data_IF_071552244839
#
_entry.id   IF_071552244839
#
_cell.length_a   1.000
_cell.length_b   1.000
_cell.length_c   1.000
_cell.angle_alpha   90.00
_cell.angle_beta   90.00
_cell.angle_gamma   90.00
#
_symmetry.space_group_name_H-M   'P 1'
#
loop_
_entity.id
_entity.type
_entity.pdbx_description
1 polymer ?
#
# COMPACT_ATOMS: atom_id res chain seq x y z
N UNK A 1 -18.97 -66.52 -52.64
CA UNK A 1 -18.62 -66.27 -50.68
C UNK A 1 -18.67 -64.92 -50.78
N UNK A 2 -19.76 -64.66 -51.36
CA UNK A 2 -20.00 -62.63 -51.06
C UNK A 2 -20.85 -63.02 -50.21
N UNK A 3 -21.11 -61.91 -48.75
CA UNK A 3 -21.60 -60.89 -48.17
C UNK A 3 -21.62 -61.43 -46.65
N UNK A 4 -20.16 -62.01 -45.89
CA UNK A 4 -20.04 -62.15 -44.43
C UNK A 4 -18.90 -61.37 -44.07
N UNK A 5 -18.13 -60.47 -44.63
CA UNK A 5 -16.70 -59.41 -44.25
C UNK A 5 -17.30 -57.68 -44.87
N UNK A 6 -18.73 -57.29 -44.55
CA UNK A 6 -19.13 -56.06 -44.05
C UNK A 6 -20.26 -55.70 -43.11
N UNK A 7 -19.54 -56.28 -41.88
CA UNK A 7 -20.02 -56.27 -40.56
C UNK A 7 -19.08 -55.80 -39.81
N UNK A 8 -18.05 -54.99 -39.99
CA UNK A 8 -16.59 -54.81 -38.92
C UNK A 8 -16.78 -53.66 -38.96
N UNK A 9 -17.51 -52.39 -39.95
CA UNK A 9 -17.09 -50.94 -40.04
C UNK A 9 -18.36 -49.97 -39.78
N UNK A 10 -19.16 -50.33 -38.82
CA UNK A 10 -20.32 -49.85 -38.24
C UNK A 10 -20.55 -50.12 -36.65
N UNK A 11 -19.20 -50.52 -35.83
CA UNK A 11 -19.22 -49.43 -34.59
C UNK A 11 -18.26 -48.38 -34.21
N UNK A 12 -18.05 -47.96 -34.91
CA UNK A 12 -17.13 -46.64 -34.91
C UNK A 12 -17.62 -45.37 -34.88
N UNK A 13 -18.85 -45.23 -34.75
CA UNK A 13 -19.96 -44.26 -34.33
C UNK A 13 -18.89 -43.65 -32.93
N UNK A 14 -18.20 -43.79 -33.12
CA UNK A 14 -17.61 -42.76 -31.66
C UNK A 14 -18.36 -40.92 -31.30
N UNK A 15 -19.28 -41.49 -30.20
CA UNK A 15 -19.88 -39.97 -30.64
C UNK A 15 -19.11 -39.01 -30.34
N UNK A 16 -18.63 -38.05 -31.05
CA UNK A 16 -18.10 -36.85 -30.78
C UNK A 16 -19.81 -35.94 -30.63
N UNK A 17 -19.47 -35.81 -29.60
CA UNK A 17 -20.23 -35.17 -29.07
C UNK A 17 -20.02 -33.90 -29.20
N UNK A 18 -20.87 -33.56 -30.43
CA UNK A 18 -20.28 -31.74 -30.83
C UNK A 18 -20.88 -31.27 -29.42
N UNK A 19 -19.61 -30.95 -29.31
CA UNK A 19 -19.86 -29.80 -28.16
C UNK A 19 -19.99 -28.31 -28.21
N UNK A 20 -21.34 -28.39 -27.35
CA UNK A 20 -22.01 -26.92 -27.20
C UNK A 20 -21.12 -25.81 -26.99
N UNK A 21 -21.56 -24.12 -27.65
CA UNK A 21 -20.72 -23.22 -26.98
C UNK A 21 -20.53 -23.15 -26.11
N UNK A 22 -21.66 -23.02 -24.73
CA UNK A 22 -21.25 -23.17 -23.71
C UNK A 22 -20.49 -24.32 -23.17
N UNK A 23 -20.20 -25.23 -22.92
CA UNK A 23 -19.48 -26.23 -22.09
C UNK A 23 -17.81 -25.45 -23.05
N UNK A 24 -17.40 -25.40 -24.51
CA UNK A 24 -17.12 -24.81 -24.59
C UNK A 24 -15.89 -23.65 -24.06
N UNK A 25 -16.62 -23.00 -23.72
CA UNK A 25 -16.50 -21.77 -23.09
C UNK A 25 -16.52 -21.86 -21.84
N UNK A 26 -17.43 -22.69 -21.14
CA UNK A 26 -16.93 -22.94 -19.55
C UNK A 26 -15.74 -23.48 -19.28
N UNK A 27 -15.35 -25.00 -20.12
CA UNK A 27 -14.17 -25.17 -20.44
C UNK A 27 -13.21 -24.69 -20.33
N UNK A 28 -12.58 -23.37 -21.59
CA UNK A 28 -12.08 -22.06 -21.31
C UNK A 28 -11.47 -21.23 -20.25
N UNK A 29 -12.76 -20.80 -19.85
CA UNK A 29 -12.74 -20.30 -18.84
C UNK A 29 -12.41 -20.63 -17.15
N UNK A 30 -12.85 -21.94 -16.97
CA UNK A 30 -12.15 -22.97 -15.75
C UNK A 30 -10.45 -23.05 -16.41
N UNK A 31 -10.05 -23.43 -17.63
CA UNK A 31 -8.55 -23.51 -17.60
C UNK A 31 -7.37 -22.26 -17.52
N UNK A 32 -8.33 -20.98 -17.97
CA UNK A 32 -7.80 -19.91 -17.79
C UNK A 32 -8.07 -19.48 -15.92
N UNK A 33 -8.74 -19.45 -15.78
CA UNK A 33 -8.82 -19.63 -13.87
C UNK A 33 -7.75 -20.27 -13.07
N UNK A 34 -7.51 -21.79 -13.70
CA UNK A 34 -6.38 -22.70 -12.94
C UNK A 34 -4.84 -22.05 -13.22
N UNK A 35 -5.09 -21.41 -14.43
CA UNK A 35 -3.64 -20.47 -15.31
C UNK A 35 -3.30 -19.21 -14.70
N UNK A 36 -4.52 -18.35 -13.69
CA UNK A 36 -4.57 -17.79 -13.20
C UNK A 36 -5.09 -16.36 -14.46
N UNK A 37 -5.42 -16.58 -15.59
CA UNK A 37 -5.37 -15.42 -16.44
C UNK A 37 -6.46 -14.96 -16.23
N UNK A 38 -7.06 -14.86 -14.94
CA UNK A 38 -8.17 -13.96 -14.66
C UNK A 38 -9.19 -13.27 -15.61
N UNK A 39 -8.14 -12.44 -16.39
CA UNK A 39 -8.99 -11.44 -17.37
C UNK A 39 -9.89 -12.40 -18.88
N UNK A 40 -8.88 -13.06 -19.29
CA UNK A 40 -9.68 -14.36 -19.74
C UNK A 40 -10.18 -15.38 -19.57
N UNK A 41 -10.08 -15.48 -17.91
CA UNK A 41 -11.06 -16.56 -17.30
C UNK A 41 -12.30 -15.31 -17.56
N UNK A 42 -12.80 -14.58 -17.30
CA UNK A 42 -13.93 -13.44 -17.07
C UNK A 42 -14.32 -13.27 -18.31
N UNK A 43 -13.58 -13.05 -19.48
CA UNK A 43 -13.94 -13.18 -21.04
C UNK A 43 -14.68 -14.15 -21.28
N UNK A 44 -14.47 -15.56 -20.87
CA UNK A 44 -14.73 -16.80 -21.52
C UNK A 44 -16.15 -17.08 -20.89
N UNK A 45 -15.95 -16.74 -19.03
CA UNK A 45 -17.53 -16.76 -18.66
C UNK A 45 -18.93 -16.09 -19.11
N UNK A 46 -18.01 -14.61 -19.55
CA UNK A 46 -18.84 -13.70 -20.44
C UNK A 46 -19.71 -14.60 -21.76
N UNK A 47 -18.79 -15.08 -22.25
CA UNK A 47 -19.36 -15.85 -23.36
C UNK A 47 -20.30 -16.49 -23.24
N UNK A 48 -20.15 -17.44 -21.93
CA UNK A 48 -20.96 -18.57 -21.25
C UNK A 48 -22.46 -17.92 -20.95
N UNK A 49 -22.09 -16.70 -20.12
CA UNK A 49 -23.24 -16.28 -20.41
C UNK A 49 -23.74 -15.92 -20.86
N UNK A 50 -23.56 -15.29 -22.31
CA UNK A 50 -24.13 -15.41 -23.18
C UNK A 50 -25.37 -16.48 -23.90
N UNK A 51 -24.78 -17.53 -24.08
CA UNK A 51 -25.39 -18.48 -23.95
C UNK A 51 -26.45 -19.17 -23.21
N UNK A 52 -26.07 -19.27 -21.72
CA UNK A 52 -26.92 -19.32 -21.18
C UNK A 52 -27.27 -18.57 -19.87
N UNK A 53 -27.55 -17.43 -20.06
CA UNK A 53 -27.44 -16.01 -18.95
C UNK A 53 -27.87 -16.48 -17.69
N UNK A 54 -28.36 -17.59 -17.25
CA UNK A 54 -29.03 -17.88 -16.07
C UNK A 54 -28.40 -18.76 -15.30
N UNK A 55 -27.14 -19.32 -16.12
CA UNK A 55 -26.29 -20.38 -15.15
C UNK A 55 -25.72 -19.79 -13.96
N UNK A 56 -25.85 -20.65 -13.16
CA UNK A 56 -25.27 -20.51 -11.37
C UNK A 56 -23.59 -20.10 -11.44
N UNK A 57 -23.43 -21.76 -12.47
CA UNK A 57 -21.46 -22.34 -12.29
C UNK A 57 -20.80 -20.89 -13.07
N UNK A 58 -21.51 -20.41 -14.17
CA UNK A 58 -20.67 -19.47 -14.85
C UNK A 58 -20.60 -18.19 -14.14
N UNK A 59 -21.97 -17.72 -13.80
CA UNK A 59 -21.89 -16.41 -12.67
C UNK A 59 -20.94 -16.53 -11.64
N UNK A 60 -20.58 -17.89 -10.61
CA UNK A 60 -19.97 -17.78 -9.70
C UNK A 60 -18.60 -18.39 -9.99
N UNK A 61 -18.19 -18.56 -11.25
CA UNK A 61 -17.06 -18.71 -12.02
C UNK A 61 -16.26 -17.08 -12.23
N UNK A 62 -17.49 -16.58 -12.66
CA UNK A 62 -17.11 -15.42 -13.21
C UNK A 62 -16.40 -14.25 -12.09
N UNK A 63 -17.37 -14.17 -11.04
CA UNK A 63 -17.36 -13.76 -9.02
C UNK A 63 -16.08 -14.02 -8.46
N UNK A 64 -15.51 -15.01 -9.21
CA UNK A 64 -13.95 -15.68 -8.51
C UNK A 64 -13.28 -14.94 -9.32
N UNK A 65 -13.22 -15.04 -10.35
CA UNK A 65 -11.84 -14.65 -11.42
C UNK A 65 -12.16 -13.28 -11.09
N UNK A 66 -13.31 -12.33 -11.03
CA UNK A 66 -13.17 -11.19 -10.87
C UNK A 66 -12.93 -10.63 -9.48
N UNK A 67 -12.77 -11.27 -8.25
CA UNK A 67 -12.58 -11.44 -6.56
C UNK A 67 -10.71 -11.29 -7.12
N UNK A 68 -10.22 -12.62 -7.67
CA UNK A 68 -8.69 -12.93 -7.83
C UNK A 68 -8.01 -11.58 -9.25
N UNK A 69 -8.89 -11.13 -9.61
CA UNK A 69 -8.20 -10.33 -10.84
C UNK A 69 -7.95 -8.79 -9.73
N UNK A 70 -9.00 -8.52 -9.11
CA UNK A 70 -9.07 -7.47 -8.31
C UNK A 70 -7.76 -7.60 -7.10
N UNK A 71 -7.65 -8.92 -6.77
CA UNK A 71 -6.71 -9.04 -5.43
C UNK A 71 -4.79 -9.13 -6.03
N UNK A 72 -5.04 -9.39 -7.28
CA UNK A 72 -3.84 -9.45 -8.16
C UNK A 72 -3.41 -8.05 -8.73
N UNK A 73 -4.39 -7.02 -8.67
CA UNK A 73 -4.16 -5.64 -8.64
C UNK A 73 -3.55 -5.46 -7.69
N UNK A 74 -4.33 -4.88 -5.96
CA UNK A 74 -4.44 -4.33 -5.01
C UNK A 74 -2.85 -5.03 -4.33
N UNK A 75 -2.25 -6.22 -4.66
CA UNK A 75 -1.08 -6.53 -4.62
C UNK A 75 0.16 -6.01 -5.15
N UNK A 76 0.10 -5.75 -6.72
CA UNK A 76 0.41 -5.61 -7.71
C UNK A 76 0.55 -3.79 -7.55
N UNK A 77 -0.32 -3.19 -6.63
CA UNK A 77 -0.72 -1.43 -6.63
C UNK A 77 0.35 -1.12 -5.42
N UNK A 78 0.15 -2.32 -4.44
CA UNK A 78 0.82 -2.44 -3.17
C UNK A 78 2.27 -2.40 -2.95
N UNK A 79 2.55 -3.36 -3.76
CA UNK A 79 4.17 -3.52 -3.99
C UNK A 79 4.75 -2.40 -4.66
N UNK A 80 4.00 -1.76 -5.55
CA UNK A 80 4.57 -0.68 -6.34
C UNK A 80 4.90 0.44 -5.13
N UNK A 81 3.90 0.55 -4.68
CA UNK A 81 3.60 1.66 -3.41
C UNK A 81 5.09 1.22 -2.26
N UNK A 82 5.51 0.06 -1.76
CA UNK A 82 6.32 -0.60 -1.26
C UNK A 82 7.52 -0.07 -1.71
N UNK A 83 7.91 -0.02 -3.22
CA UNK A 83 8.93 -0.18 -3.68
C UNK A 83 9.17 1.74 -3.57
N UNK A 84 8.53 2.20 -4.12
CA UNK A 84 8.66 3.64 -4.05
C UNK A 84 9.04 4.44 -2.57
N UNK A 85 8.64 3.60 -1.56
CA UNK A 85 8.85 4.81 0.19
C UNK A 85 9.62 3.64 0.79
N UNK A 86 9.99 2.21 0.35
CA UNK A 86 10.34 1.21 1.49
C UNK A 86 11.83 1.85 1.86
N UNK A 87 12.65 2.29 0.86
CA UNK A 87 13.90 2.47 1.21
C UNK A 87 13.89 4.07 2.12
N UNK A 88 13.12 5.00 2.01
CA UNK A 88 13.21 6.39 2.00
C UNK A 88 11.88 6.09 3.46
N UNK A 89 11.23 5.62 4.36
CA UNK A 89 11.05 4.79 5.30
C UNK A 89 12.42 4.19 6.31
N UNK A 90 12.75 3.36 5.73
CA UNK A 90 13.97 2.77 6.96
C UNK A 90 15.50 4.28 6.52
N UNK A 91 15.28 5.11 5.72
CA UNK A 91 16.20 6.05 6.40
C UNK A 91 15.44 6.93 7.18
N UNK A 92 13.93 7.64 6.88
CA UNK A 92 13.80 8.30 7.95
C UNK A 92 14.15 7.68 9.32
N UNK A 93 13.57 6.27 9.22
CA UNK A 93 14.01 5.58 10.79
C UNK A 93 15.17 5.83 11.52
N UNK A 94 16.11 5.37 10.78
CA UNK A 94 18.05 5.76 11.13
C UNK A 94 18.25 7.20 11.30
N UNK A 95 17.57 7.83 10.38
CA UNK A 95 17.40 9.50 10.43
C UNK A 95 16.97 10.40 12.33
N UNK A 96 16.06 9.72 12.39
CA UNK A 96 15.61 10.27 14.04
C UNK A 96 15.82 8.67 15.44
N UNK A 97 17.01 7.91 15.03
CA UNK A 97 17.25 7.32 15.50
C UNK A 97 18.35 7.64 16.48
N UNK A 98 18.38 7.36 18.12
CA UNK A 98 18.91 8.01 19.12
C UNK A 98 18.63 9.53 19.64
N UNK A 99 17.59 10.20 19.41
CA UNK A 99 16.93 11.59 19.82
C UNK A 99 15.95 11.28 20.86
N UNK A 100 15.52 10.04 21.32
CA UNK A 100 14.59 10.26 22.33
C UNK A 100 14.77 10.60 23.61
N UNK A 101 16.16 10.56 24.26
CA UNK A 101 16.53 10.85 25.07
C UNK A 101 17.02 11.76 25.27
N UNK A 102 17.98 12.28 24.20
CA UNK A 102 18.91 13.20 23.59
C UNK A 102 18.93 14.70 23.08
N UNK A 103 18.07 15.22 22.93
CA UNK A 103 17.75 16.69 22.10
C UNK A 103 18.49 17.41 22.97
N UNK A 104 18.62 17.27 24.02
CA UNK A 104 19.61 18.65 24.65
C UNK A 104 21.28 18.46 24.13
N UNK A 105 21.74 17.74 23.76
CA UNK A 105 22.99 17.30 23.42
C UNK A 105 23.36 17.25 21.55
N UNK A 106 22.19 17.47 20.92
CA UNK A 106 22.30 17.94 19.83
C UNK A 106 23.18 19.04 19.37
N UNK A 107 24.37 18.68 18.48
CA UNK A 107 25.41 19.83 18.32
C UNK A 107 24.44 20.40 16.98
N UNK A 108 24.85 21.38 17.06
CA UNK A 108 24.36 22.65 15.81
C UNK A 108 24.66 22.17 14.61
N UNK A 109 26.65 21.69 14.28
CA UNK A 109 26.25 21.40 13.65
C UNK A 109 26.15 20.13 12.95
N UNK A 110 26.08 19.26 13.77
CA UNK A 110 25.26 17.44 13.41
C UNK A 110 23.95 17.90 12.90
N UNK A 111 23.24 18.80 13.62
CA UNK A 111 21.64 19.38 13.76
C UNK A 111 21.68 19.83 12.13
N UNK A 112 22.54 20.60 11.50
CA UNK A 112 22.50 20.99 10.28
C UNK A 112 22.66 20.16 9.17
N UNK A 113 23.89 19.60 9.30
CA UNK A 113 24.04 18.24 8.42
C UNK A 113 22.76 17.86 8.15
N UNK A 114 21.67 17.20 9.62
CA UNK A 114 21.05 16.13 9.41
C UNK A 114 19.97 16.68 8.72
N UNK A 115 19.13 18.21 9.05
CA UNK A 115 18.72 19.02 7.82
C UNK A 115 18.31 18.57 6.37
N UNK A 116 19.99 18.88 6.62
CA UNK A 116 19.56 18.66 4.98
C UNK A 116 19.45 17.05 4.34
N UNK A 117 20.09 16.33 5.31
CA UNK A 117 19.50 15.04 5.25
C UNK A 117 18.03 14.52 4.95
N UNK A 118 17.12 15.25 5.78
CA UNK A 118 15.93 15.41 6.17
C UNK A 118 14.92 16.21 4.96
N UNK A 119 15.81 17.13 4.23
CA UNK A 119 15.00 17.57 3.38
C UNK A 119 15.52 16.84 1.68
N UNK A 120 16.51 16.40 1.72
CA UNK A 120 16.48 15.17 0.62
C UNK A 120 15.69 14.33 0.92
N UNK A 121 14.84 13.76 2.19
CA UNK A 121 14.38 12.47 2.00
C UNK A 121 12.59 13.18 1.73
N UNK A 122 12.59 14.58 2.34
CA UNK A 122 11.60 15.01 1.99
C UNK A 122 11.11 15.57 0.70
N UNK A 123 11.74 15.87 -0.13
CA UNK A 123 11.81 15.99 -1.46
C UNK A 123 11.95 14.61 -2.20
N UNK A 124 12.18 13.41 -1.85
CA UNK A 124 12.08 12.64 -2.38
C UNK A 124 10.55 11.69 -2.39
N UNK A 125 10.24 11.80 -1.19
CA UNK A 125 8.68 11.34 -0.99
C UNK A 125 7.93 12.54 -2.00
N UNK A 126 7.87 13.98 -2.16
CA UNK A 126 7.28 14.86 -2.59
C UNK A 126 7.65 14.59 -4.25
N UNK A 127 8.15 13.77 -4.83
CA UNK A 127 8.21 13.13 -5.96
C UNK A 127 7.37 12.21 -6.82
N UNK A 128 6.41 11.60 -5.81
CA UNK A 128 6.05 10.50 -5.58
C UNK A 128 4.11 11.39 -5.20
N UNK A 129 4.35 12.61 -5.10
CA UNK A 129 3.39 13.06 -4.71
C UNK A 129 1.51 12.75 -5.53
N UNK A 130 2.00 12.91 -7.11
CA UNK A 130 0.83 12.94 -8.31
C UNK A 130 0.55 11.49 -8.19
N UNK A 131 0.95 10.45 -8.24
CA UNK A 131 0.75 9.29 -7.50
C UNK A 131 -0.33 8.77 -6.59
N UNK A 132 1.01 9.13 -5.53
CA UNK A 132 -0.08 8.74 -4.03
C UNK A 132 -0.41 9.30 -3.18
N UNK A 133 -0.50 10.92 -3.17
CA UNK A 133 -1.38 11.93 -2.21
C UNK A 133 -2.85 12.26 -2.72
N UNK A 134 -3.08 11.42 -4.34
CA UNK A 134 -4.62 11.06 -4.65
C UNK A 134 -5.22 9.14 -4.55
N UNK A 135 -4.36 9.48 -4.47
CA UNK A 135 -4.71 7.58 -4.44
C UNK A 135 -5.62 7.00 -2.90
N UNK A 136 -7.15 6.67 -3.35
CA UNK A 136 -8.05 6.60 -1.99
C UNK A 136 -7.02 5.47 -1.22
N UNK A 137 -6.75 4.52 -1.32
CA UNK A 137 -5.94 3.48 -0.80
C UNK A 137 -4.89 3.71 -0.26
N UNK A 138 -3.77 4.67 -1.18
CA UNK A 138 -2.82 4.42 -0.04
C UNK A 138 -2.19 6.20 0.31
N UNK A 139 -3.34 7.16 -0.51
CA UNK A 139 -3.33 8.37 0.12
C UNK A 139 -2.70 8.54 1.69
N UNK A 140 -3.44 8.11 2.93
CA UNK A 140 -3.06 8.21 4.05
C UNK A 140 -1.61 7.82 4.74
N UNK A 141 -0.83 6.35 3.91
CA UNK A 141 0.59 5.87 3.79
C UNK A 141 1.18 6.99 3.44
N UNK A 142 0.94 7.66 2.43
CA UNK A 142 1.57 8.12 1.55
C UNK A 142 1.82 9.81 3.03
N UNK A 143 0.29 10.06 3.12
CA UNK A 143 0.59 11.28 3.85
C UNK A 143 1.42 11.21 5.45
N UNK A 144 1.22 10.18 6.27
CA UNK A 144 2.04 9.37 7.27
C UNK A 144 3.19 10.17 7.43
N UNK A 145 4.07 9.44 6.10
CA UNK A 145 5.52 9.35 5.66
C UNK A 145 5.92 10.79 5.49
N UNK A 146 5.10 11.53 4.69
CA UNK A 146 4.73 13.20 4.77
C UNK A 146 5.30 13.80 5.41
N UNK A 147 4.14 13.87 6.57
CA UNK A 147 4.22 14.08 8.02
C UNK A 147 5.15 13.69 8.76
N UNK A 148 5.96 12.40 8.76
CA UNK A 148 7.15 12.39 9.32
C UNK A 148 8.25 12.99 8.60
N UNK A 149 8.17 13.22 7.41
CA UNK A 149 8.83 14.04 7.25
C UNK A 149 9.52 14.88 7.30
N UNK A 150 8.46 15.76 7.33
CA UNK A 150 8.25 17.08 8.07
C UNK A 150 8.50 17.90 9.06
N UNK A 151 8.07 16.54 10.27
CA UNK A 151 8.31 16.47 10.85
C UNK A 151 9.56 16.54 11.94
N UNK A 152 10.30 15.30 11.49
CA UNK A 152 11.72 15.22 11.33
C UNK A 152 12.59 16.50 10.89
N UNK A 153 12.31 16.87 9.97
CA UNK A 153 13.06 17.92 9.05
C UNK A 153 13.04 19.16 9.66
N UNK A 154 11.93 19.63 10.78
CA UNK A 154 11.45 20.70 11.58
C UNK A 154 11.90 20.77 13.17
N UNK A 155 12.54 19.35 13.59
CA UNK A 155 13.08 18.54 13.97
C UNK A 155 14.53 19.38 14.55
N UNK A 156 15.41 18.69 13.27
CA UNK A 156 16.72 19.29 13.47
C UNK A 156 16.64 20.97 12.50
N UNK A 157 15.55 21.53 11.87
CA UNK A 157 15.58 22.98 11.61
C UNK A 157 15.41 23.92 12.94
N UNK A 158 14.81 23.16 13.91
CA UNK A 158 14.80 24.07 15.48
C UNK A 158 15.69 23.91 16.31
N UNK A 159 16.59 22.66 16.29
CA UNK A 159 17.38 22.44 16.86
C UNK A 159 19.11 22.66 16.40
N UNK A 160 18.83 23.60 14.83
CA UNK A 160 19.88 24.13 14.57
C UNK A 160 19.84 25.69 14.58
N UNK A 161 19.37 26.34 15.92
CA UNK A 161 18.66 27.07 15.55
C UNK A 161 19.47 27.87 16.98
N UNK A 162 20.12 28.80 17.01
CA UNK A 162 20.60 29.39 18.41
C UNK A 162 19.32 29.70 19.73
N UNK A 163 19.19 28.96 20.81
CA UNK A 163 18.70 29.02 21.31
C UNK A 163 18.91 30.45 22.45
N UNK A 164 17.86 31.42 22.96
CA UNK A 164 18.17 32.72 23.04
C UNK A 164 18.82 32.42 24.67
N UNK A 165 19.41 32.87 25.30
CA UNK A 165 20.24 32.55 26.59
C UNK A 165 18.95 33.15 27.72
N UNK A 166 17.73 33.80 27.90
CA UNK A 166 16.98 34.42 28.48
C UNK A 166 15.38 34.36 27.82
N UNK A 167 14.81 32.88 28.56
CA UNK A 167 13.33 33.35 28.17
C UNK A 167 12.45 33.73 29.20
N UNK A 168 12.27 35.47 28.95
CA UNK A 168 11.62 35.98 30.23
C UNK A 168 10.07 35.98 30.12
N UNK A 169 9.26 34.94 31.07
CA UNK A 169 8.55 34.88 31.46
C UNK A 169 7.21 36.30 31.93
N UNK A 170 6.44 36.33 30.86
CA UNK A 170 5.70 37.66 30.94
C UNK A 170 4.57 37.39 32.42
N UNK A 171 4.94 38.15 33.42
CA UNK A 171 3.80 38.39 34.43
C UNK A 171 2.06 38.56 34.00
N UNK A 172 1.49 37.82 34.90
CA UNK A 172 -0.10 37.72 34.36
C UNK A 172 -0.60 36.88 33.62
N UNK A 173 0.37 36.06 32.59
CA UNK A 173 -0.59 34.53 32.04
C UNK A 173 -0.90 33.76 32.67
N UNK A 174 -2.00 33.13 32.41
CA UNK A 174 -2.37 31.63 32.50
C UNK A 174 -1.43 30.70 32.30
N UNK A 175 -1.56 29.77 33.15
CA UNK A 175 -0.54 28.55 32.60
C UNK A 175 -0.75 28.09 31.58
N UNK A 176 -1.41 27.85 30.92
CA UNK A 176 -1.71 27.70 29.20
C UNK A 176 -1.15 28.51 28.41
N UNK A 177 -1.32 29.48 28.40
CA UNK A 177 -0.56 30.90 28.01
C UNK A 177 0.68 30.59 27.61
N UNK A 178 1.60 30.37 29.34
CA UNK A 178 2.71 30.48 29.57
C UNK A 178 3.47 28.83 28.33
N UNK A 179 2.19 28.24 28.80
CA UNK A 179 3.05 26.52 27.89
C UNK A 179 3.03 27.02 26.25
N UNK A 180 1.86 27.62 25.84
CA UNK A 180 1.55 27.59 24.28
C UNK A 180 3.57 28.66 23.74
N UNK A 181 3.29 29.92 24.82
CA UNK A 181 4.16 30.79 24.42
C UNK A 181 5.66 30.08 24.08
N UNK A 182 5.86 29.08 25.45
CA UNK A 182 6.64 29.17 25.46
C UNK A 182 7.32 27.59 24.18
N UNK A 183 5.87 26.67 23.98
CA UNK A 183 5.65 25.81 23.12
C UNK A 183 6.79 26.21 21.59
N UNK A 184 6.12 27.95 21.22
CA UNK A 184 6.05 28.37 19.95
C UNK A 184 7.07 29.32 19.95
N UNK A 185 7.77 29.62 21.65
CA UNK A 185 9.31 30.35 21.21
C UNK A 185 10.72 29.84 21.71
N UNK A 186 10.54 28.54 22.17
CA UNK A 186 11.56 27.80 22.30
C UNK A 186 12.20 26.74 21.78
N UNK A 187 13.40 27.40 20.42
CA UNK A 187 13.60 25.72 19.57
C UNK A 187 13.88 24.40 20.39
N UNK A 188 14.13 24.32 21.12
CA UNK A 188 14.25 22.71 21.79
C UNK A 188 12.98 22.03 22.25
N UNK A 189 12.00 23.36 22.76
CA UNK A 189 10.87 22.71 22.88
C UNK A 189 10.12 22.33 21.51
N UNK A 190 10.27 22.97 20.38
CA UNK A 190 10.06 22.83 19.35
C UNK A 190 10.50 21.74 18.26
N UNK A 191 11.67 21.55 19.01
CA UNK A 191 11.88 20.29 17.94
C UNK A 191 11.96 18.99 18.82
N UNK A 192 11.52 18.87 20.28
CA UNK A 192 10.75 17.66 20.91
C UNK A 192 9.32 17.97 20.33
N UNK A 193 8.53 18.75 20.09
CA UNK A 193 7.25 18.57 19.40
C UNK A 193 7.12 17.79 18.36
N UNK A 194 8.16 18.44 17.17
CA UNK A 194 8.40 18.06 16.21
C UNK A 194 8.94 16.48 15.85
N UNK A 195 9.55 16.17 17.24
CA UNK A 195 10.27 14.55 17.42
C UNK A 195 8.87 13.68 17.60
N UNK A 196 8.30 14.05 18.20
CA UNK A 196 6.63 13.22 19.02
C UNK A 196 6.04 12.94 17.76
N UNK A 197 5.66 13.91 17.06
CA UNK A 197 5.13 14.02 15.38
C UNK A 197 5.48 13.34 14.99
N UNK A 198 7.07 13.11 14.42
CA UNK A 198 7.82 12.28 14.03
C UNK A 198 7.61 11.01 13.89
N UNK A 199 7.69 10.72 15.40
CA UNK A 199 7.51 8.98 15.73
C UNK A 199 6.26 8.44 15.83
N UNK A 200 5.08 10.07 16.19
CA UNK A 200 3.78 9.33 15.77
C UNK A 200 3.37 8.89 14.31
N UNK A 201 3.77 9.42 13.12
CA UNK A 201 3.49 9.53 12.16
C UNK A 201 4.19 7.99 11.72
N UNK A 202 5.30 7.57 11.78
CA UNK A 202 6.32 6.60 11.70
C UNK A 202 5.83 5.32 12.40
N UNK A 203 4.74 5.81 13.39
CA UNK A 203 3.62 4.35 13.92
C UNK A 203 2.80 4.26 13.51
N UNK A 204 2.04 5.21 12.75
CA UNK A 204 1.05 5.08 12.63
C UNK A 204 1.26 4.65 10.85
N UNK A 205 2.12 5.03 10.04
CA UNK A 205 2.58 4.57 8.80
C UNK A 205 2.62 3.00 9.25
N UNK A 206 3.49 2.37 10.12
CA UNK A 206 4.07 0.62 10.22
C UNK A 206 2.79 -0.03 9.96
N UNK A 207 1.57 0.66 11.03
CA UNK A 207 0.60 -0.05 11.66
C UNK A 207 -0.69 -0.11 10.46
N UNK A 208 -0.35 1.03 9.54
CA UNK A 208 -1.22 0.78 7.74
C UNK A 208 -0.44 -0.53 6.95
N UNK A 209 0.46 -0.06 7.13
CA UNK A 209 1.42 -1.46 6.56
C UNK A 209 1.15 -2.38 6.64
N UNK A 210 0.88 -3.06 7.99
CA UNK A 210 0.55 -4.14 8.37
C UNK A 210 -0.77 -4.71 8.46
N UNK A 211 -1.58 -3.36 8.56
CA UNK A 211 -2.94 -3.43 8.34
C UNK A 211 -3.67 -4.26 6.69
N UNK A 212 -2.63 -3.45 6.20
CA UNK A 212 -3.01 -3.47 4.77
C UNK A 212 -2.62 -5.06 4.30
N UNK A 213 -1.16 -5.12 4.40
CA UNK A 213 -0.37 -6.51 4.62
C UNK A 213 -1.30 -7.59 5.32
N UNK A 214 -2.35 -7.50 6.31
CA UNK A 214 -3.19 -8.65 6.45
C UNK A 214 -4.22 -8.75 5.65
N UNK A 215 -4.76 -7.93 5.32
CA UNK A 215 -6.12 -7.80 4.67
C UNK A 215 -5.18 -8.68 3.01
N UNK A 216 -4.20 -8.54 2.49
CA UNK A 216 -3.93 -9.06 1.26
C UNK A 216 -3.63 -10.35 1.37
N UNK A 217 -3.17 -10.65 2.96
CA UNK A 217 -2.73 -12.31 2.99
C UNK A 217 -3.93 -12.72 3.39
N UNK A 218 -5.08 -11.90 4.64
CA UNK A 218 -5.84 -13.06 4.98
C UNK A 218 -7.24 -13.31 3.80
N UNK A 219 -7.20 -13.06 2.94
CA UNK A 219 -7.88 -13.10 1.99
C UNK A 219 -7.36 -14.16 0.81
N UNK A 220 -6.21 -15.02 1.15
CA UNK A 220 -5.49 -16.06 1.23
C UNK A 220 -6.26 -17.35 1.20
N UNK A 221 -7.28 -17.33 2.65
CA UNK A 221 -8.01 -18.46 3.29
C UNK A 221 -9.43 -18.67 3.30
N UNK A 222 -9.55 -17.76 2.85
CA UNK A 222 -11.73 -17.41 1.95
C UNK A 222 -11.82 -18.62 1.08
N UNK A 223 -10.82 -18.86 0.16
CA UNK A 223 -11.34 -19.42 -1.16
C UNK A 223 -10.68 -20.90 -1.27
N UNK A 224 -11.12 -21.31 -0.38
CA UNK A 224 -10.69 -23.36 -0.59
C UNK A 224 -12.34 -24.06 -0.22
#
# INVERSE_FOLDING_TARGET
>A
MRKMIILLFVAFFITSCAENSFDKYMRNGKDALIDKKFEDAINYFDLALIEEPNDKDAISLKERAEISLNKENDIKEFNQFKNDFDVIYIKLKQLGNGYDTFLYNLDQGEAKSKLIEAENLNDSIKKNSDKWSTNIQYKNLYNYLLSSSDNIKDMFMNASKDTPDNFFVTEGKSRSEIFNERVTSDPVTMARVSYVGYKGGLRDYQAEIDRIEGEINGTIISAK
#
